data_IF_512932052948
#
_entry.id   IF_512932052948
#
_cell.length_a   1.000
_cell.length_b   1.000
_cell.length_c   1.000
_cell.angle_alpha   90.00
_cell.angle_beta   90.00
_cell.angle_gamma   90.00
#
_symmetry.space_group_name_H-M   'P 1'
#
loop_
_entity.id
_entity.type
_entity.pdbx_description
1 polymer ?
#
# COMPACT_ATOMS: atom_id res chain seq x y z
N UNK A 1 31.96 -1.38 2.51
CA UNK A 1 32.34 -1.44 0.90
C UNK A 1 33.49 -2.00 0.76
N UNK A 2 33.57 -3.27 -0.21
CA UNK A 2 35.40 -3.38 -0.31
C UNK A 2 35.46 -2.50 -1.51
N UNK A 3 35.89 -0.98 -1.11
CA UNK A 3 36.57 0.10 -2.07
C UNK A 3 38.14 -0.58 -1.85
N UNK A 4 38.55 -0.90 -2.91
CA UNK A 4 40.13 -0.86 -3.39
C UNK A 4 40.00 0.14 -3.29
N UNK A 5 40.45 1.61 -2.39
CA UNK A 5 40.80 2.70 -2.37
C UNK A 5 40.91 3.47 -4.28
N UNK A 6 39.29 3.55 -4.45
CA UNK A 6 38.57 4.81 -5.40
C UNK A 6 39.15 6.68 -5.07
N UNK A 7 39.92 6.78 -6.33
CA UNK A 7 40.27 7.64 -6.44
C UNK A 7 39.35 9.10 -5.66
N UNK A 8 39.86 10.10 -4.67
CA UNK A 8 38.78 11.63 -4.07
C UNK A 8 37.89 11.90 -4.98
N UNK A 9 37.87 12.00 -6.24
CA UNK A 9 37.16 12.49 -7.36
C UNK A 9 35.85 11.43 -7.55
N UNK A 10 36.10 10.04 -7.61
CA UNK A 10 35.34 8.76 -7.43
C UNK A 10 34.49 8.92 -6.63
N UNK A 11 34.91 8.91 -5.34
CA UNK A 11 34.06 8.95 -3.72
C UNK A 11 33.59 10.01 -3.85
N UNK A 12 33.80 11.10 -4.54
CA UNK A 12 33.02 12.29 -4.52
C UNK A 12 31.67 12.35 -5.07
N UNK A 13 32.04 11.81 -6.79
CA UNK A 13 30.92 11.65 -7.82
C UNK A 13 29.71 10.24 -7.08
N UNK A 14 30.53 9.41 -6.52
CA UNK A 14 29.62 8.33 -5.86
C UNK A 14 28.56 9.06 -4.71
N UNK A 15 29.09 9.94 -3.79
CA UNK A 15 28.28 10.83 -2.93
C UNK A 15 27.21 11.54 -3.16
N UNK A 16 27.60 12.36 -4.09
CA UNK A 16 26.66 13.42 -5.20
C UNK A 16 25.52 12.49 -5.64
N UNK A 17 26.00 11.44 -6.58
CA UNK A 17 25.41 10.18 -6.93
C UNK A 17 23.80 9.86 -5.55
N UNK A 18 24.62 9.72 -4.86
CA UNK A 18 23.74 9.16 -3.81
C UNK A 18 23.02 10.48 -3.24
N UNK A 19 23.42 11.43 -2.95
CA UNK A 19 22.01 12.86 -2.84
C UNK A 19 21.28 13.03 -3.64
N UNK A 20 21.47 12.50 -5.28
CA UNK A 20 20.67 12.70 -6.17
C UNK A 20 19.66 11.31 -5.97
N UNK A 21 19.79 10.76 -5.45
CA UNK A 21 18.77 9.38 -5.60
C UNK A 21 17.98 9.41 -4.26
N UNK A 22 18.33 9.90 -3.22
CA UNK A 22 17.66 10.80 -1.97
C UNK A 22 16.75 11.63 -2.57
N UNK A 23 17.41 12.71 -3.40
CA UNK A 23 16.19 13.92 -3.88
C UNK A 23 15.54 13.03 -4.58
N UNK A 24 15.67 12.28 -5.79
CA UNK A 24 14.98 11.58 -6.37
C UNK A 24 13.79 10.98 -5.86
N UNK A 25 13.95 10.16 -4.84
CA UNK A 25 12.97 9.07 -3.76
C UNK A 25 12.06 10.22 -3.49
N UNK A 26 12.31 11.09 -3.10
CA UNK A 26 11.41 12.21 -2.31
C UNK A 26 10.46 12.69 -3.48
N UNK A 27 10.78 13.25 -4.61
CA UNK A 27 10.56 13.46 -5.69
C UNK A 27 9.10 12.66 -5.95
N UNK A 28 9.74 10.90 -6.10
CA UNK A 28 9.45 10.35 -6.46
C UNK A 28 7.94 9.71 -5.52
N UNK A 29 7.90 9.51 -4.13
CA UNK A 29 6.75 9.50 -2.90
C UNK A 29 6.10 10.99 -3.27
N UNK A 30 6.22 12.14 -3.48
CA UNK A 30 5.43 13.00 -3.81
C UNK A 30 4.67 13.25 -5.01
N UNK A 31 5.58 12.67 -5.87
CA UNK A 31 4.33 12.73 -7.35
C UNK A 31 3.04 11.56 -7.03
N UNK A 32 3.78 10.81 -6.06
CA UNK A 32 2.70 9.37 -6.00
C UNK A 32 1.30 9.92 -4.90
N UNK A 33 2.23 10.84 -3.91
CA UNK A 33 0.76 11.58 -2.94
C UNK A 33 0.08 12.42 -3.83
N UNK A 34 0.78 13.23 -4.62
CA UNK A 34 0.02 14.01 -5.50
C UNK A 34 -0.98 13.65 -6.38
N UNK A 35 -0.90 12.75 -6.82
CA UNK A 35 -1.56 11.94 -7.95
C UNK A 35 -2.90 11.13 -6.60
N UNK A 36 -2.40 10.28 -5.85
CA UNK A 36 -3.62 9.92 -4.82
C UNK A 36 -4.62 11.38 -4.42
N UNK A 37 -4.12 12.89 -3.96
CA UNK A 37 -5.11 13.63 -4.01
C UNK A 37 -5.90 13.73 -4.90
N UNK A 38 -5.71 13.58 -6.26
CA UNK A 38 -6.41 14.45 -7.56
C UNK A 38 -7.84 13.18 -7.24
N UNK A 39 -8.65 14.66 -7.82
CA UNK A 39 -10.22 13.86 -8.22
C UNK A 39 -10.23 13.12 -8.93
N UNK A 40 -11.16 11.63 -8.86
CA UNK A 40 -11.35 10.58 -9.63
C UNK A 40 -12.42 11.04 -10.54
N UNK A 41 -13.25 11.15 -10.19
CA UNK A 41 -14.74 11.27 -10.56
C UNK A 41 -16.11 11.89 -9.47
N UNK A 42 -16.88 12.94 -9.71
CA UNK A 42 -17.77 13.34 -9.41
C UNK A 42 -19.02 12.75 -9.91
N UNK A 43 -19.80 11.63 -9.12
CA UNK A 43 -21.04 11.31 -9.33
C UNK A 43 -22.21 11.83 -8.71
N UNK A 44 -23.19 12.16 -9.09
CA UNK A 44 -24.66 13.05 -9.24
C UNK A 44 -25.33 11.97 -9.02
N UNK A 45 -25.78 10.74 -9.48
CA UNK A 45 -26.63 10.03 -9.35
C UNK A 45 -26.73 8.72 -9.16
N UNK A 46 -27.59 8.28 -7.92
CA UNK A 46 -27.58 7.12 -6.89
C UNK A 46 -27.15 5.95 -7.08
N UNK A 47 -27.64 5.57 -9.04
CA UNK A 47 -26.96 4.36 -9.29
C UNK A 47 -25.66 3.88 -9.81
N UNK A 48 -24.74 5.13 -10.06
CA UNK A 48 -23.58 5.26 -10.83
C UNK A 48 -22.79 4.94 -9.23
N UNK A 49 -23.10 4.79 -8.08
CA UNK A 49 -22.59 4.43 -6.55
C UNK A 49 -23.23 3.10 -6.28
N UNK A 50 -23.75 2.11 -6.95
CA UNK A 50 -24.58 1.23 -6.20
C UNK A 50 -23.33 -0.09 -6.10
N UNK A 51 -23.84 0.01 -4.55
CA UNK A 51 -22.57 -1.72 -4.16
C UNK A 51 -21.66 -1.27 -3.58
N UNK A 52 -21.42 -0.05 -3.12
CA UNK A 52 -20.19 0.76 -2.36
C UNK A 52 -20.69 0.68 -0.84
N UNK A 53 -19.65 0.71 -0.39
CA UNK A 53 -19.81 0.41 1.10
C UNK A 53 -20.32 1.84 1.67
N UNK A 54 -21.34 2.13 2.45
CA UNK A 54 -21.84 3.53 3.15
C UNK A 54 -20.68 3.95 4.00
N UNK A 55 -19.66 3.73 4.26
CA UNK A 55 -18.19 4.03 5.22
C UNK A 55 -17.73 4.75 3.71
N UNK A 56 -17.71 4.58 2.10
CA UNK A 56 -16.86 5.42 1.34
C UNK A 56 -18.13 6.65 0.70
N UNK A 57 -19.59 6.11 0.51
CA UNK A 57 -20.27 7.25 0.52
C UNK A 57 -20.57 8.22 1.55
N UNK A 58 -19.86 7.84 2.54
CA UNK A 58 -20.05 9.06 3.59
C UNK A 58 -18.20 10.11 3.33
N UNK A 59 -17.58 9.15 3.22
CA UNK A 59 -15.83 10.02 2.79
C UNK A 59 -16.11 10.43 1.15
N UNK A 60 -16.72 10.06 0.71
CA UNK A 60 -17.25 10.10 -1.00
C UNK A 60 -18.11 12.34 -0.36
N UNK A 61 -19.29 12.01 0.13
CA UNK A 61 -19.43 13.14 0.58
C UNK A 61 -19.09 13.92 1.63
N UNK A 62 -18.50 13.45 2.71
CA UNK A 62 -17.56 14.64 2.75
C UNK A 62 -17.10 15.69 1.99
N UNK A 63 -16.35 14.73 1.26
CA UNK A 63 -15.29 15.55 0.16
C UNK A 63 -15.54 16.34 -0.76
N UNK A 64 -16.91 16.06 -1.40
CA UNK A 64 -17.92 16.96 -2.07
C UNK A 64 -18.38 17.68 -1.80
N UNK A 65 -19.02 18.03 0.33
CA UNK A 65 -19.20 19.13 0.53
C UNK A 65 -17.89 19.73 1.25
N UNK A 66 -16.78 19.46 1.39
CA UNK A 66 -15.44 20.50 1.60
C UNK A 66 -15.15 21.08 0.24
N UNK A 67 -15.48 20.34 -1.09
CA UNK A 67 -15.59 20.92 -2.58
C UNK A 67 -16.53 22.07 -2.56
N UNK A 68 -17.26 22.52 -2.02
CA UNK A 68 -18.47 23.35 -2.08
C UNK A 68 -19.95 22.77 -2.64
N UNK A 69 -20.05 21.33 -2.46
CA UNK A 69 -21.46 20.84 -2.67
C UNK A 69 -22.18 20.70 -1.88
N UNK A 70 -23.31 21.31 -1.86
CA UNK A 70 -24.36 20.40 -0.53
C UNK A 70 -24.28 19.16 -1.37
N UNK A 71 -23.73 18.24 -0.10
CA UNK A 71 -23.84 16.89 -0.33
C UNK A 71 -24.20 15.66 1.26
N UNK A 72 -24.89 14.82 0.19
CA UNK A 72 -25.40 13.79 1.52
C UNK A 72 -24.68 12.22 1.39
N UNK A 73 -24.12 11.23 2.08
CA UNK A 73 -24.42 10.28 1.58
C UNK A 73 -25.44 9.26 0.92
N UNK A 74 -26.46 9.83 1.22
CA UNK A 74 -27.91 9.25 0.57
C UNK A 74 -28.26 9.76 -0.57
N UNK A 75 -28.00 11.07 -1.49
CA UNK A 75 -28.31 11.58 -1.90
C UNK A 75 -27.66 12.36 -3.14
N UNK A 76 -25.86 12.14 -2.31
CA UNK A 76 -24.86 12.63 -3.13
C UNK A 76 -24.97 14.47 -3.34
N UNK A 77 -23.98 14.54 -4.01
CA UNK A 77 -22.96 14.05 -5.10
C UNK A 77 -21.78 13.47 -4.32
N UNK A 78 -21.24 12.47 -4.81
CA UNK A 78 -19.89 11.52 -4.11
C UNK A 78 -19.05 12.53 -4.81
N UNK A 79 -18.10 12.81 -4.38
CA UNK A 79 -16.77 12.98 -4.79
C UNK A 79 -15.46 12.30 -4.70
N UNK A 80 -14.87 11.08 -5.25
CA UNK A 80 -14.24 10.01 -5.44
C UNK A 80 -13.02 10.66 -5.80
N UNK A 81 -11.84 10.61 -5.07
CA UNK A 81 -10.78 10.58 -5.11
C UNK A 81 -9.57 9.53 -5.16
N UNK A 82 -7.92 9.71 -6.23
CA UNK A 82 -7.26 8.53 -6.07
C UNK A 82 -6.21 7.85 -5.50
N UNK A 83 -6.65 8.15 -4.54
CA UNK A 83 -6.38 7.34 -2.99
C UNK A 83 -6.70 6.02 -3.32
N UNK A 84 -5.18 5.14 -2.72
CA UNK A 84 -5.29 3.45 -3.11
C UNK A 84 -6.75 2.96 -2.80
N UNK A 85 -7.09 3.13 -0.96
CA UNK A 85 -7.93 2.90 -0.47
C UNK A 85 -9.59 2.97 -1.14
N UNK A 86 -9.84 4.04 -2.15
CA UNK A 86 -10.91 4.21 -2.49
C UNK A 86 -10.99 3.35 -3.81
N UNK A 87 -9.87 3.60 -4.74
CA UNK A 87 -8.92 2.39 -6.01
C UNK A 87 -9.70 1.62 -5.98
N UNK A 88 -9.43 0.64 -4.60
CA UNK A 88 -9.66 -0.87 -4.19
C UNK A 88 -10.91 -1.09 -3.63
N UNK A 89 -12.03 0.45 -3.40
CA UNK A 89 -13.04 -0.15 -3.41
C UNK A 89 -13.82 -0.14 -4.55
N UNK A 90 -13.52 1.17 -5.00
CA UNK A 90 -14.07 1.33 -6.14
C UNK A 90 -14.12 0.07 -7.15
N UNK A 91 -12.93 -0.23 -7.55
CA UNK A 91 -12.77 -2.32 -8.37
C UNK A 91 -13.44 -2.98 -7.62
N UNK A 92 -13.97 -3.22 -6.63
CA UNK A 92 -14.32 -4.25 -5.99
C UNK A 92 -15.69 -4.06 -5.80
N UNK A 93 -16.08 -3.11 -5.45
CA UNK A 93 -17.60 -3.41 -4.81
C UNK A 93 -18.82 -2.21 -5.87
N UNK A 94 -18.05 -1.89 -6.48
CA UNK A 94 -18.59 -0.70 -7.99
C UNK A 94 -19.40 -1.96 -8.90
N UNK A 95 -20.81 -1.43 -9.16
CA UNK A 95 -21.58 -2.48 -9.35
C UNK A 95 -21.76 -2.20 -11.34
N UNK A 96 -21.27 -0.67 -11.05
CA UNK A 96 -20.86 0.31 -12.52
C UNK A 96 -19.61 -0.07 -13.40
N UNK A 97 -19.43 -0.77 -14.14
CA UNK A 97 -17.99 -1.10 -15.09
C UNK A 97 -17.56 0.07 -15.26
N UNK A 98 -18.40 1.38 -15.67
CA UNK A 98 -17.15 2.55 -16.34
C UNK A 98 -16.65 3.09 -14.62
N UNK A 99 -16.78 3.01 -13.45
CA UNK A 99 -16.78 3.46 -12.20
C UNK A 99 -15.30 3.06 -11.84
N UNK A 100 -15.29 1.59 -12.25
CA UNK A 100 -14.13 -0.04 -12.16
C UNK A 100 -13.12 0.57 -13.37
N UNK A 101 -13.68 0.59 -13.74
CA UNK A 101 -12.84 1.25 -15.12
C UNK A 101 -12.00 2.32 -15.00
N UNK A 102 -12.64 3.43 -14.49
CA UNK A 102 -12.27 4.65 -14.09
C UNK A 102 -11.08 4.71 -13.04
N UNK A 103 -11.48 3.98 -11.89
CA UNK A 103 -10.75 3.45 -10.90
C UNK A 103 -9.43 2.68 -11.48
N UNK A 104 -9.57 1.82 -12.19
CA UNK A 104 -8.26 0.95 -12.85
C UNK A 104 -7.06 1.66 -13.18
N UNK A 105 -8.02 3.00 -14.56
CA UNK A 105 -7.23 3.36 -15.06
C UNK A 105 -6.17 4.51 -14.66
N UNK A 106 -6.99 5.17 -13.36
CA UNK A 106 -6.72 6.45 -12.43
C UNK A 106 -5.21 5.60 -11.80
N UNK A 107 -5.80 4.28 -11.16
CA UNK A 107 -4.14 3.55 -10.41
C UNK A 107 -3.31 3.97 -11.47
N UNK A 108 -2.95 3.28 -12.63
CA UNK A 108 -2.08 3.46 -13.43
C UNK A 108 -1.53 4.76 -13.92
N UNK A 109 -2.13 6.07 -13.74
CA UNK A 109 -1.84 7.18 -13.60
C UNK A 109 -1.13 8.06 -12.38
N UNK A 110 -1.23 6.83 -11.63
CA UNK A 110 -0.44 8.05 -10.53
C UNK A 110 0.82 8.01 -10.29
N UNK A 111 1.47 9.41 -10.69
CA UNK A 111 2.51 10.15 -10.17
C UNK A 111 2.88 10.21 -11.86
N UNK A 112 2.50 10.03 -13.33
CA UNK A 112 3.16 10.37 -14.27
C UNK A 112 2.92 11.78 -14.48
N UNK A 113 2.34 12.34 -13.86
CA UNK A 113 2.45 14.02 -13.63
C UNK A 113 3.28 14.14 -12.18
N UNK A 114 4.25 15.05 -12.79
CA UNK A 114 4.99 15.84 -11.46
C UNK A 114 3.95 16.67 -10.22
N UNK A 115 5.05 16.57 -9.07
CA UNK A 115 3.28 17.30 -8.12
C UNK A 115 3.17 18.92 -8.14
N UNK A 116 4.23 19.80 -8.83
CA UNK A 116 4.38 20.90 -9.71
C UNK A 116 4.74 21.00 -10.58
N UNK A 117 4.50 22.16 -11.77
CA UNK A 117 4.85 22.20 -13.06
C UNK A 117 6.17 22.53 -12.82
N UNK A 118 7.09 22.71 -12.35
CA UNK A 118 8.28 22.67 -12.66
C UNK A 118 9.14 21.19 -12.03
N UNK A 119 8.35 20.32 -11.75
CA UNK A 119 9.01 18.59 -11.56
C UNK A 119 7.98 17.45 -12.61
N UNK A 120 9.49 16.74 -12.67
CA UNK A 120 9.38 15.92 -13.61
C UNK A 120 8.36 14.74 -13.40
N UNK A 121 7.39 14.05 -14.13
CA UNK A 121 7.02 12.82 -13.56
C UNK A 121 7.77 11.67 -13.30
N UNK A 122 7.11 10.63 -12.98
CA UNK A 122 7.71 9.11 -12.23
C UNK A 122 8.34 8.59 -13.31
N UNK A 123 8.04 8.54 -14.68
CA UNK A 123 8.71 8.03 -15.34
C UNK A 123 10.47 8.52 -15.92
N UNK A 124 10.40 9.93 -15.94
CA UNK A 124 11.59 10.37 -15.70
C UNK A 124 12.75 10.15 -14.43
N UNK A 125 12.11 10.21 -13.48
CA UNK A 125 12.27 10.21 -11.69
C UNK A 125 12.85 8.87 -12.25
N UNK A 126 12.43 7.73 -12.33
CA UNK A 126 12.94 6.14 -12.18
C UNK A 126 14.37 6.25 -13.00
N UNK A 127 13.94 6.81 -14.63
CA UNK A 127 14.90 7.23 -15.42
C UNK A 127 16.35 7.41 -15.11
N UNK A 128 16.32 8.92 -14.60
CA UNK A 128 17.17 9.09 -13.96
C UNK A 128 17.82 8.31 -12.75
N UNK A 129 16.74 8.26 -11.89
CA UNK A 129 16.90 6.96 -10.60
C UNK A 129 18.02 5.80 -11.29
N UNK A 130 17.11 4.93 -12.01
CA UNK A 130 18.05 4.02 -12.89
C UNK A 130 19.69 4.20 -13.24
N UNK A 131 19.92 5.27 -14.35
CA UNK A 131 21.14 6.09 -14.51
C UNK A 131 22.32 6.40 -13.36
N UNK A 132 21.60 6.84 -12.19
CA UNK A 132 22.66 6.80 -10.62
C UNK A 132 22.77 5.87 -10.42
N UNK A 133 21.80 4.64 -10.41
CA UNK A 133 22.35 2.93 -9.99
C UNK A 133 23.33 2.47 -10.34
N UNK A 134 23.00 2.63 -11.86
CA UNK A 134 24.03 1.97 -13.08
C UNK A 134 25.40 2.84 -12.96
N UNK A 135 25.43 3.83 -12.84
CA UNK A 135 26.82 4.26 -12.55
C UNK A 135 27.54 4.23 -11.54
N UNK A 136 26.23 3.63 -10.37
CA UNK A 136 26.93 3.27 -8.75
C UNK A 136 27.39 1.64 -9.19
N UNK A 137 27.42 0.90 -9.80
CA UNK A 137 27.42 -0.15 -10.07
C UNK A 137 28.83 -0.52 -10.86
N UNK A 138 28.60 0.03 -12.06
CA UNK A 138 29.98 0.23 -12.84
C UNK A 138 31.50 0.92 -12.21
N UNK A 139 30.91 1.92 -11.34
CA UNK A 139 32.06 2.67 -10.56
C UNK A 139 32.51 1.49 -9.63
N UNK A 140 31.70 0.62 -9.18
CA UNK A 140 32.00 0.14 -8.29
C UNK A 140 32.61 -1.67 -8.54
N UNK A 141 32.70 -1.18 -9.74
CA UNK A 141 33.26 -3.04 -10.59
C UNK A 141 32.04 -3.89 -10.73
N UNK A 142 30.85 -3.46 -11.04
CA UNK A 142 29.48 -4.13 -10.61
C UNK A 142 29.10 -4.31 -12.53
N UNK A 143 28.58 -5.54 -12.67
CA UNK A 143 27.83 -5.05 -14.14
C UNK A 143 26.41 -4.00 -14.09
N UNK A 144 25.79 -4.70 -13.18
CA UNK A 144 24.61 -3.35 -12.84
C UNK A 144 23.94 -3.76 -10.82
N UNK A 145 23.36 -2.88 -11.00
CA UNK A 145 23.04 -2.59 -9.52
C UNK A 145 22.37 -3.57 -9.00
N UNK A 146 21.87 -4.52 -9.63
CA UNK A 146 21.30 -5.87 -9.10
C UNK A 146 22.19 -6.54 -8.15
N UNK A 147 23.61 -6.63 -9.03
CA UNK A 147 24.94 -7.36 -8.55
C UNK A 147 25.73 -6.91 -7.58
N UNK A 148 25.72 -5.24 -7.76
CA UNK A 148 26.11 -4.35 -6.29
C UNK A 148 25.50 -5.00 -4.93
N UNK A 149 23.93 -5.22 -5.24
CA UNK A 149 23.11 -4.92 -4.15
C UNK A 149 23.12 -6.40 -3.63
N UNK A 150 23.07 -7.41 -4.54
CA UNK A 150 23.53 -9.11 -4.00
C UNK A 150 24.67 -9.57 -2.74
N UNK A 151 25.57 -8.40 -3.12
CA UNK A 151 27.01 -8.61 -2.84
C UNK A 151 26.70 -8.89 -1.32
N UNK A 152 25.64 -7.76 -0.80
CA UNK A 152 25.65 -7.80 0.69
C UNK A 152 24.04 -8.38 0.98
N UNK A 153 24.14 -9.61 0.08
CA UNK A 153 22.93 -10.62 0.22
C UNK A 153 22.98 -11.91 0.98
N UNK A 154 22.28 -12.93 1.17
CA UNK A 154 22.59 -14.00 1.73
C UNK A 154 22.57 -15.09 0.18
N UNK A 155 21.71 -14.59 -0.53
CA UNK A 155 21.19 -15.34 -1.54
C UNK A 155 21.83 -14.39 -2.65
N UNK A 156 22.42 -15.50 -3.95
CA UNK A 156 22.84 -14.44 -5.29
C UNK A 156 21.33 -14.66 -5.79
N UNK A 157 21.56 -13.45 -7.03
CA UNK A 157 20.39 -13.01 -8.16
C UNK A 157 20.02 -14.35 -8.61
N UNK A 158 20.67 -15.29 -9.47
CA UNK A 158 20.29 -16.37 -10.11
C UNK A 158 19.50 -17.39 -9.10
N UNK A 159 19.58 -17.36 -7.63
CA UNK A 159 18.72 -18.51 -6.86
C UNK A 159 17.28 -17.65 -6.44
N UNK A 160 17.53 -16.04 -6.89
CA UNK A 160 16.62 -15.23 -6.94
C UNK A 160 15.65 -15.23 -7.83
N UNK A 161 16.08 -15.23 -9.12
CA UNK A 161 15.52 -15.98 -10.58
C UNK A 161 14.81 -17.16 -10.75
N UNK A 162 15.41 -18.13 -9.74
CA UNK A 162 15.09 -19.68 -10.35
C UNK A 162 13.82 -19.85 -9.14
N UNK A 163 13.68 -19.43 -7.69
CA UNK A 163 13.03 -19.29 -6.76
C UNK A 163 11.48 -18.62 -7.44
N UNK A 164 11.90 -17.43 -8.44
CA UNK A 164 10.57 -16.92 -8.98
C UNK A 164 10.26 -17.47 -10.22
N UNK A 165 10.85 -18.41 -10.17
CA UNK A 165 10.62 -19.56 -11.26
C UNK A 165 9.80 -20.35 -11.53
N UNK A 166 9.90 -20.94 -10.59
CA UNK A 166 9.25 -22.39 -9.46
C UNK A 166 7.97 -21.69 -8.79
N UNK A 167 8.25 -20.59 -8.64
CA UNK A 167 6.61 -19.75 -8.05
C UNK A 167 5.88 -19.88 -9.17
N UNK A 168 6.18 -18.92 -10.29
CA UNK A 168 5.53 -18.88 -11.58
C UNK A 168 5.12 -19.92 -12.35
N UNK A 169 5.98 -21.05 -11.97
CA UNK A 169 5.83 -22.53 -13.04
C UNK A 169 4.41 -22.76 -11.68
N UNK A 170 4.66 -23.16 -10.65
CA UNK A 170 3.39 -23.86 -9.38
C UNK A 170 2.10 -22.69 -9.81
N UNK A 171 2.03 -21.09 -10.00
CA UNK A 171 0.92 -20.51 -10.20
C UNK A 171 0.01 -20.52 -11.19
N UNK A 172 1.08 -20.42 -12.30
CA UNK A 172 0.43 -20.52 -13.90
C UNK A 172 -0.97 -21.25 -14.17
N UNK A 173 -0.97 -22.53 -13.72
CA UNK A 173 -2.18 -23.51 -13.91
C UNK A 173 -3.37 -23.07 -12.78
N UNK A 174 -2.95 -22.97 -11.99
CA UNK A 174 -4.11 -22.15 -10.93
C UNK A 174 -4.78 -20.82 -11.06
N UNK A 175 -3.95 -20.05 -11.56
CA UNK A 175 -4.26 -18.67 -12.36
C UNK A 175 -5.34 -18.69 -13.43
N UNK A 176 -4.70 -19.77 -14.20
CA UNK A 176 -5.71 -19.85 -15.12
C UNK A 176 -7.23 -21.03 -15.19
N UNK A 177 -7.12 -21.35 -14.46
CA UNK A 177 -8.41 -22.48 -13.92
C UNK A 177 -9.19 -21.04 -13.14
N UNK A 178 -8.62 -20.74 -12.55
CA UNK A 178 -9.47 -19.21 -11.51
C UNK A 178 -10.04 -18.25 -12.41
N UNK A 179 -9.15 -17.85 -13.48
CA UNK A 179 -9.63 -16.88 -14.05
C UNK A 179 -10.88 -17.24 -15.35
N UNK A 180 -10.60 -18.51 -15.35
CA UNK A 180 -11.58 -19.49 -16.30
C UNK A 180 -12.86 -19.51 -15.66
N UNK A 181 -12.93 -20.19 -14.18
CA UNK A 181 -13.55 -19.86 -13.14
C UNK A 181 -14.38 -18.74 -13.05
N UNK A 182 -13.72 -17.46 -12.73
CA UNK A 182 -14.61 -16.26 -13.13
C UNK A 182 -15.31 -15.74 -13.74
N UNK A 183 -14.74 -16.28 -15.33
CA UNK A 183 -15.34 -15.64 -16.44
C UNK A 183 -16.99 -16.51 -16.53
N UNK A 184 -16.69 -17.74 -16.39
CA UNK A 184 -18.14 -18.29 -15.85
C UNK A 184 -18.87 -18.40 -15.00
N UNK A 185 -18.60 -17.66 -13.66
CA UNK A 185 -19.47 -17.11 -12.80
C UNK A 185 -19.59 -15.91 -13.08
N UNK A 186 -19.42 -15.31 -13.93
CA UNK A 186 -19.97 -13.74 -14.38
C UNK A 186 -20.87 -13.86 -15.54
N UNK A 187 -20.76 -14.91 -16.30
CA UNK A 187 -21.68 -14.96 -17.66
C UNK A 187 -22.72 -15.78 -16.65
N UNK A 188 -22.81 -17.05 -15.74
CA UNK A 188 -23.76 -17.27 -15.10
C UNK A 188 -24.77 -16.00 -14.45
N UNK A 189 -24.21 -15.09 -13.96
CA UNK A 189 -24.47 -13.75 -13.26
C UNK A 189 -25.24 -13.11 -14.24
N UNK A 190 -24.85 -12.90 -15.84
CA UNK A 190 -25.34 -11.93 -17.36
C UNK A 190 -24.51 -11.31 -17.53
N UNK A 191 -22.69 -11.13 -17.36
CA UNK A 191 -21.82 -10.27 -17.24
C UNK A 191 -22.09 -10.57 -18.82
N UNK A 192 -21.45 -9.94 -19.78
CA UNK A 192 -21.65 -10.27 -21.21
C UNK A 192 -20.16 -9.71 -21.60
N UNK A 193 -19.47 -11.06 -22.55
CA UNK A 193 -18.11 -10.68 -23.09
C UNK A 193 -17.46 -11.24 -21.82
N UNK A 194 -15.63 -11.06 -22.51
CA UNK A 194 -14.71 -11.46 -21.76
C UNK A 194 -14.74 -10.35 -20.10
N UNK A 195 -13.96 -10.97 -19.33
CA UNK A 195 -13.79 -10.03 -18.44
C UNK A 195 -12.43 -8.94 -18.63
N UNK A 196 -12.22 -7.70 -18.36
CA UNK A 196 -11.35 -7.19 -18.62
C UNK A 196 -10.77 -6.52 -16.93
N UNK A 197 -9.74 -6.26 -17.21
CA UNK A 197 -8.86 -6.24 -15.67
C UNK A 197 -9.14 -5.40 -14.71
N UNK A 198 -10.38 -4.72 -15.04
CA UNK A 198 -10.89 -3.72 -14.05
C UNK A 198 -12.05 -4.71 -13.20
N UNK A 199 -12.34 -5.92 -13.97
CA UNK A 199 -13.77 -6.53 -13.76
C UNK A 199 -13.52 -7.68 -12.62
N UNK A 200 -12.37 -7.90 -12.80
CA UNK A 200 -11.54 -9.11 -11.69
C UNK A 200 -11.73 -8.98 -10.49
N UNK A 201 -11.42 -8.10 -9.68
CA UNK A 201 -11.52 -7.60 -8.12
C UNK A 201 -13.32 -8.08 -8.00
N UNK A 202 -14.52 -6.87 -8.48
CA UNK A 202 -15.57 -6.86 -8.68
C UNK A 202 -16.21 -8.64 -8.36
N UNK A 203 -15.60 -9.47 -9.66
CA UNK A 203 -16.61 -10.86 -9.25
C UNK A 203 -15.56 -12.08 -8.93
N UNK A 204 -14.64 -11.48 -8.36
CA UNK A 204 -13.89 -12.14 -7.71
C UNK A 204 -14.14 -12.04 -6.13
N UNK A 205 -14.74 -10.70 -5.78
CA UNK A 205 -15.51 -10.93 -4.69
C UNK A 205 -17.12 -11.25 -4.45
N UNK A 206 -17.50 -11.08 -5.53
CA UNK A 206 -19.23 -11.87 -5.79
C UNK A 206 -18.83 -13.14 -5.69
N UNK A 207 -17.58 -14.07 -6.39
CA UNK A 207 -17.50 -15.17 -6.30
C UNK A 207 -17.12 -16.29 -4.38
N UNK A 208 -16.75 -15.34 -4.03
CA UNK A 208 -16.05 -15.53 -2.60
C UNK A 208 -17.76 -15.28 -1.80
N UNK A 209 -18.15 -14.82 -1.69
CA UNK A 209 -19.31 -14.31 -1.09
C UNK A 209 -20.19 -15.09 -1.01
N UNK A 210 -20.64 -15.53 -2.85
CA UNK A 210 -21.36 -16.72 -2.61
C UNK A 210 -21.35 -17.89 -1.93
N UNK A 211 -19.81 -18.15 -1.90
CA UNK A 211 -19.05 -19.01 -1.66
C UNK A 211 -19.01 -19.61 -0.15
N UNK A 212 -18.85 -18.17 0.55
CA UNK A 212 -18.69 -18.40 1.63
C UNK A 212 -19.45 -18.31 2.81
N UNK A 213 -21.04 -18.03 2.10
CA UNK A 213 -22.14 -17.55 3.08
C UNK A 213 -21.79 -16.09 3.82
N UNK A 214 -20.66 -15.45 3.63
CA UNK A 214 -20.40 -14.29 4.44
C UNK A 214 -19.91 -13.01 4.01
N UNK A 215 -19.88 -11.91 4.23
CA UNK A 215 -19.38 -10.69 3.57
C UNK A 215 -18.55 -10.18 4.15
N UNK A 216 -17.25 -9.25 4.10
CA UNK A 216 -16.42 -8.83 4.93
C UNK A 216 -17.21 -7.92 6.23
N UNK A 217 -18.26 -7.22 5.82
CA UNK A 217 -18.64 -6.33 6.93
C UNK A 217 -19.60 -6.94 7.92
N UNK A 218 -19.58 -8.57 7.65
CA UNK A 218 -19.76 -9.81 8.76
C UNK A 218 -18.91 -10.28 9.80
N UNK A 219 -17.66 -9.82 9.64
CA UNK A 219 -16.46 -10.14 10.21
C UNK A 219 -15.92 -8.79 10.82
N UNK A 220 -16.33 -7.65 10.76
CA UNK A 220 -16.27 -6.42 11.11
C UNK A 220 -16.15 -6.25 12.60
N UNK A 221 -17.58 -6.58 12.41
CA UNK A 221 -17.76 -7.33 14.62
C UNK A 221 -16.95 -7.80 15.20
N UNK A 222 -16.15 -8.70 14.51
CA UNK A 222 -15.57 -10.20 15.74
C UNK A 222 -14.12 -9.57 15.76
N UNK A 223 -13.75 -8.31 14.72
CA UNK A 223 -12.31 -8.21 14.73
C UNK A 223 -11.99 -6.55 15.56
N UNK A 224 -12.34 -6.50 16.51
CA UNK A 224 -11.90 -5.43 17.27
C UNK A 224 -10.85 -5.00 17.79
N UNK A 225 -10.08 -3.56 17.20
CA UNK A 225 -8.80 -3.48 17.23
C UNK A 225 -8.07 -3.79 18.85
N UNK A 226 -8.75 -3.52 20.17
CA UNK A 226 -8.15 -3.96 21.51
C UNK A 226 -8.24 -5.54 21.59
N UNK A 227 -9.30 -6.36 20.87
CA UNK A 227 -9.45 -7.65 21.13
C UNK A 227 -7.96 -8.63 20.44
N UNK A 228 -8.06 -7.70 19.32
CA UNK A 228 -6.95 -7.97 18.24
C UNK A 228 -5.52 -7.60 18.56
N UNK A 229 -5.36 -7.00 19.39
CA UNK A 229 -4.21 -6.44 20.20
C UNK A 229 -3.94 -7.69 21.27
N UNK A 230 -4.91 -7.68 22.50
CA UNK A 230 -4.95 -8.70 23.50
C UNK A 230 -4.54 -10.13 23.03
N UNK A 231 -5.03 -10.61 21.94
CA UNK A 231 -4.89 -11.89 21.49
C UNK A 231 -2.96 -11.89 20.99
N UNK A 232 -2.62 -11.00 20.08
CA UNK A 232 -1.15 -10.84 19.56
C UNK A 232 -0.33 -10.82 20.98
N UNK A 233 -0.40 -10.01 21.99
CA UNK A 233 0.34 -10.54 22.96
C UNK A 233 -0.11 -11.10 23.70
N UNK A 234 -0.87 -12.35 23.91
CA UNK A 234 -1.08 -13.13 24.94
C UNK A 234 0.05 -14.63 23.67
N UNK A 235 -0.45 -14.15 22.70
CA UNK A 235 0.54 -15.03 21.67
C UNK A 235 1.90 -14.97 21.80
N UNK A 236 2.04 -13.65 21.94
CA UNK A 236 3.91 -13.32 21.75
C UNK A 236 4.36 -13.98 23.41
N UNK A 237 3.24 -13.44 24.51
CA UNK A 237 4.34 -13.64 26.12
C UNK A 237 3.85 -15.38 25.67
N UNK A 238 3.26 -16.17 25.40
CA UNK A 238 3.28 -17.40 25.64
C UNK A 238 4.35 -18.16 24.67
N UNK A 239 4.85 -17.61 23.57
CA UNK A 239 5.89 -18.07 22.95
C UNK A 239 7.26 -17.75 23.21
N UNK A 240 7.68 -16.00 23.94
CA UNK A 240 8.33 -15.79 23.99
C UNK A 240 8.61 -15.21 25.77
N UNK A 241 7.63 -15.58 26.48
CA UNK A 241 8.08 -15.37 27.61
C UNK A 241 8.02 -13.98 28.19
N UNK A 242 7.78 -12.98 27.08
CA UNK A 242 7.64 -11.51 27.43
C UNK A 242 5.98 -10.59 28.16
N UNK A 243 6.28 -9.66 28.56
CA UNK A 243 4.96 -9.36 29.29
C UNK A 243 5.32 -7.59 28.64
N UNK A 244 3.93 -7.13 28.42
CA UNK A 244 3.51 -6.08 27.76
C UNK A 244 2.90 -5.04 28.32
N UNK A 245 3.67 -4.21 29.27
CA UNK A 245 3.18 -3.28 30.10
C UNK A 245 2.93 -1.55 29.97
N UNK A 246 1.47 -1.66 29.62
CA UNK A 246 1.34 -0.51 29.38
C UNK A 246 1.81 0.77 30.13
N UNK A 247 2.57 1.68 29.67
CA UNK A 247 3.14 3.05 29.97
C UNK A 247 2.08 4.37 29.52
N UNK A 248 1.19 4.36 30.61
CA UNK A 248 0.24 5.38 29.77
C UNK A 248 0.59 6.60 30.40
N UNK A 249 0.88 7.59 30.26
CA UNK A 249 1.11 9.03 30.22
C UNK A 249 2.37 9.78 29.78
N UNK A 250 1.97 10.50 29.10
CA UNK A 250 2.98 11.92 28.66
C UNK A 250 4.19 12.11 29.65
N UNK A 251 4.20 11.94 30.63
CA UNK A 251 4.47 12.00 32.16
C UNK A 251 5.97 10.84 31.96
N UNK A 252 5.96 9.66 31.53
CA UNK A 252 6.94 8.95 31.66
C UNK A 252 7.40 8.32 30.34
N UNK A 253 7.33 8.82 28.99
CA UNK A 253 7.67 8.85 27.67
C UNK A 253 7.06 10.02 26.98
N UNK A 254 7.56 10.38 26.22
CA UNK A 254 6.76 11.76 25.87
C UNK A 254 6.25 10.57 24.14
N UNK A 255 5.07 11.33 23.95
CA UNK A 255 4.24 10.86 22.80
C UNK A 255 3.88 12.25 21.69
N UNK A 256 4.04 11.84 20.14
CA UNK A 256 3.63 12.66 19.35
C UNK A 256 2.81 13.27 19.28
N UNK A 257 1.58 12.05 18.97
CA UNK A 257 0.20 12.25 18.91
C UNK A 257 -0.51 11.19 20.18
N UNK A 258 -1.94 11.52 20.43
CA UNK A 258 -2.77 10.85 21.19
C UNK A 258 -3.37 10.10 21.40
N UNK A 259 -3.14 8.91 19.92
CA UNK A 259 -3.64 8.25 19.55
C UNK A 259 -2.47 6.93 19.85
N UNK A 260 -1.36 7.42 19.94
CA UNK A 260 -0.38 6.31 20.31
C UNK A 260 -0.47 5.92 21.28
N UNK A 261 -0.13 4.74 21.97
CA UNK A 261 -0.15 3.28 22.89
C UNK A 261 1.43 3.19 23.23
N UNK A 262 1.75 3.30 24.50
CA UNK A 262 3.61 3.25 24.70
C UNK A 262 3.37 1.53 25.31
N UNK A 263 4.23 0.69 25.54
CA UNK A 263 4.35 -0.60 26.09
C UNK A 263 5.97 -0.31 26.19
N UNK A 264 6.25 -1.26 27.54
CA UNK A 264 7.49 -1.84 28.00
C UNK A 264 6.90 -3.23 27.74
N UNK A 265 8.34 -3.53 27.31
CA UNK A 265 8.68 -5.35 27.37
C UNK A 265 9.66 -5.71 27.73
N UNK A 266 8.69 -6.91 29.12
CA UNK A 266 9.88 -7.34 30.04
C UNK A 266 9.72 -8.57 30.06
N UNK A 267 11.06 -9.32 30.43
CA UNK A 267 11.92 -10.34 30.45
C UNK A 267 10.30 -11.55 31.68
N UNK A 268 9.77 -12.25 31.29
CA UNK A 268 9.00 -12.20 32.70
C UNK A 268 9.88 -13.23 33.71
N UNK A 269 11.16 -13.87 33.42
CA UNK A 269 11.68 -14.60 34.14
C UNK A 269 12.54 -13.89 34.82
N UNK A 270 13.43 -12.62 33.82
CA UNK A 270 14.01 -11.64 34.48
C UNK A 270 13.14 -10.80 35.23
N UNK A 271 12.12 -10.47 34.88
CA UNK A 271 11.28 -9.01 35.58
C UNK A 271 12.04 -8.28 35.28
N UNK A 272 12.93 -8.00 33.88
CA UNK A 272 13.99 -6.81 33.79
C UNK A 272 12.81 -6.33 32.44
N UNK A 273 12.82 -4.87 32.25
CA UNK A 273 12.51 -4.15 31.01
C UNK A 273 13.64 -4.30 30.50
N UNK A 274 13.60 -4.83 29.23
CA UNK A 274 14.77 -4.68 27.54
C UNK A 274 14.19 -3.83 26.44
N UNK A 275 13.08 -3.27 26.40
CA UNK A 275 12.46 -2.39 25.02
C UNK A 275 11.52 -1.96 25.92
N UNK A 276 10.75 -0.90 24.43
CA UNK A 276 9.96 -0.20 24.41
C UNK A 276 9.43 -0.36 23.20
N UNK A 277 7.91 -0.63 23.03
CA UNK A 277 6.71 -0.47 22.02
C UNK A 277 6.20 0.52 21.61
N UNK A 278 6.31 1.84 20.89
CA UNK A 278 5.14 2.77 20.31
C UNK A 278 4.11 1.79 19.00
N UNK A 279 2.91 2.20 19.51
CA UNK A 279 1.73 1.55 18.55
C UNK A 279 1.29 2.52 18.27
N UNK A 280 1.42 3.64 17.02
CA UNK A 280 0.65 4.41 16.08
C UNK A 280 -0.29 3.64 14.86
N UNK A 281 -1.44 3.14 15.59
CA UNK A 281 -2.09 2.49 14.55
C UNK A 281 -3.14 3.51 14.12
N UNK A 282 -3.82 4.56 13.89
CA UNK A 282 -4.46 5.44 13.19
C UNK A 282 -3.97 6.41 12.26
N UNK A 283 -4.47 6.83 11.46
CA UNK A 283 -4.23 8.15 10.53
C UNK A 283 -4.77 9.36 11.22
N UNK A 284 -3.59 10.17 11.24
CA UNK A 284 -3.45 11.27 11.51
C UNK A 284 -2.77 12.69 10.58
N UNK A 285 -2.95 13.67 10.55
CA UNK A 285 -2.77 14.63 9.86
C UNK A 285 -0.72 14.96 9.51
N UNK A 286 -0.35 14.60 10.95
CA UNK A 286 0.93 14.72 10.85
C UNK A 286 1.75 13.44 10.73
N UNK A 287 0.83 12.22 10.31
CA UNK A 287 1.52 11.02 9.90
C UNK A 287 1.45 10.33 8.53
N UNK A 288 2.58 11.07 7.61
CA UNK A 288 2.72 10.89 6.47
C UNK A 288 2.12 9.30 5.85
N UNK A 289 1.19 9.56 4.87
CA UNK A 289 0.94 8.08 4.40
C UNK A 289 2.03 7.33 4.39
N UNK A 290 1.62 5.74 4.55
CA UNK A 290 2.68 4.78 4.32
C UNK A 290 2.25 4.40 2.78
N UNK A 291 3.46 4.50 1.96
CA UNK A 291 3.57 4.02 0.40
C UNK A 291 2.89 2.79 0.09
N UNK A 292 2.97 2.26 1.32
CA UNK A 292 2.39 0.86 0.97
C UNK A 292 0.79 0.51 1.30
N UNK A 293 0.60 1.58 1.91
CA UNK A 293 -0.76 1.54 2.49
C UNK A 293 -1.12 0.73 3.90
N UNK A 294 0.14 0.39 4.00
CA UNK A 294 0.07 -0.93 5.55
C UNK A 294 0.52 -0.19 6.39
N UNK A 295 0.68 -0.58 7.92
CA UNK A 295 1.13 -0.12 8.89
C UNK A 295 2.70 -0.42 8.66
N UNK A 296 3.53 0.88 8.65
CA UNK A 296 5.19 0.40 9.14
C UNK A 296 5.05 0.18 10.03
N UNK A 297 6.19 -0.61 10.51
CA UNK A 297 6.34 -1.64 11.18
C UNK A 297 8.03 -0.82 11.87
#
# INVERSE_FOLDING_TARGET
MGVEVADHETMQALDEGNKQLGFLSTVFAENLAHGEAQTLALRTERHTVEGLPEEVLREAAAAASASGQEATPEDGPWLFTCQRKVLDVLQSHAKDASLREDAYRARWRLGIEGYDADQEGNLDVIAAMLEHRQFWATTLGFPSFADLAFESRMSTREEVEATLGVLRQAGEAASKDELQELQAYAAEKGSDGELEAWDLAYWRRALIQERSGFQDADLKPYLPLPAVLRGLFSLLEHLFGVSFEPATGRREVPLWHRSIRFFRLVDRELQFPFAGLYLDMFQHEEKLPSPDGGFTA
#
